data_IF_417514397575
#
_entry.id   IF_417514397575
#
_cell.length_a   1.000
_cell.length_b   1.000
_cell.length_c   1.000
_cell.angle_alpha   90.00
_cell.angle_beta   90.00
_cell.angle_gamma   90.00
#
_symmetry.space_group_name_H-M   'P 1'
#
loop_
_entity.id
_entity.type
_entity.pdbx_description
1 polymer ?
#
# COMPACT_ATOMS: atom_id res chain seq x y z
N UNK A 1 1.55 1.06 10.02
CA UNK A 1 0.38 0.95 10.53
C UNK A 1 -0.67 1.92 9.69
N UNK A 2 0.09 3.24 8.86
CA UNK A 2 -0.81 3.48 7.95
C UNK A 2 -1.73 3.32 6.95
N UNK A 3 -1.21 1.58 6.20
CA UNK A 3 -1.84 0.68 5.49
C UNK A 3 -2.75 0.68 5.94
N UNK A 4 -2.64 -0.20 7.01
CA UNK A 4 -3.52 -1.09 8.06
C UNK A 4 -5.10 0.21 7.93
N UNK A 5 -4.63 1.44 8.91
CA UNK A 5 -5.66 2.16 9.20
C UNK A 5 -6.51 2.57 8.10
N UNK A 6 -5.31 2.70 7.11
CA UNK A 6 -6.75 3.60 5.67
C UNK A 6 -7.63 2.16 4.96
N UNK A 7 -7.12 1.32 4.95
CA UNK A 7 -8.17 0.28 4.34
C UNK A 7 -9.07 -0.19 5.40
N UNK A 8 -9.16 -0.08 7.09
CA UNK A 8 -10.05 -0.02 7.90
C UNK A 8 -10.97 0.81 7.72
N UNK A 9 -10.69 1.93 7.38
CA UNK A 9 -11.23 3.34 7.52
C UNK A 9 -12.07 2.86 6.14
N UNK A 10 -11.48 2.11 5.18
CA UNK A 10 -12.52 2.31 3.73
C UNK A 10 -13.55 1.29 3.66
N UNK A 11 -12.86 -0.21 4.72
CA UNK A 11 -13.52 -1.25 4.85
C UNK A 11 -15.23 -0.63 5.61
N UNK A 12 -14.64 0.27 6.94
CA UNK A 12 -15.87 0.68 7.85
C UNK A 12 -17.05 1.80 6.94
N UNK A 13 -16.18 2.30 6.16
CA UNK A 13 -17.11 3.64 5.55
C UNK A 13 -18.20 2.14 4.31
N UNK A 14 -17.38 1.42 3.81
CA UNK A 14 -18.19 0.76 3.12
C UNK A 14 -19.24 -0.13 3.39
N UNK A 15 -18.78 -0.82 4.52
CA UNK A 15 -20.28 -1.06 5.65
C UNK A 15 -21.18 -0.21 6.14
N UNK A 16 -20.73 1.04 6.07
CA UNK A 16 -21.86 1.67 6.92
C UNK A 16 -22.73 2.22 5.70
N UNK A 17 -22.12 2.00 4.38
CA UNK A 17 -22.93 2.60 3.40
C UNK A 17 -23.67 1.40 2.66
N UNK A 18 -23.72 0.34 3.29
CA UNK A 18 -24.73 -0.74 3.01
C UNK A 18 -24.04 -1.45 1.60
N UNK A 19 -22.63 -1.51 1.47
CA UNK A 19 -22.21 -2.15 0.41
C UNK A 19 -21.98 -3.90 0.62
N UNK A 20 -22.13 -4.38 1.95
CA UNK A 20 -22.12 -5.86 2.35
C UNK A 20 -22.89 -5.99 3.74
N UNK A 21 -23.47 -6.91 3.88
CA UNK A 21 -23.70 -7.23 5.22
C UNK A 21 -22.99 -8.19 6.02
N UNK A 22 -23.29 -8.03 7.49
CA UNK A 22 -21.82 -9.39 8.12
C UNK A 22 -23.43 -10.07 8.51
N UNK A 23 -23.33 -11.43 8.31
CA UNK A 23 -24.06 -12.56 8.79
C UNK A 23 -24.07 -13.15 10.31
N UNK A 24 -22.68 -12.57 10.68
CA UNK A 24 -21.60 -13.18 11.50
C UNK A 24 -20.21 -13.34 11.57
N UNK A 25 -19.40 -13.79 12.35
CA UNK A 25 -18.31 -14.48 12.48
C UNK A 25 -17.77 -15.81 12.11
N UNK A 26 -16.39 -15.89 11.69
CA UNK A 26 -16.17 -17.16 11.38
C UNK A 26 -15.71 -17.85 13.02
N UNK A 27 -15.10 -18.95 13.47
CA UNK A 27 -14.85 -19.72 14.37
C UNK A 27 -13.60 -18.81 14.90
N UNK A 28 -13.38 -18.97 16.29
CA UNK A 28 -11.79 -18.14 16.58
C UNK A 28 -10.79 -18.69 15.72
N UNK A 29 -10.17 -20.31 15.78
CA UNK A 29 -9.30 -21.30 15.27
C UNK A 29 -9.28 -20.58 13.70
N UNK A 30 -10.07 -20.58 12.91
CA UNK A 30 -10.11 -20.04 11.17
C UNK A 30 -9.50 -18.67 11.66
N UNK A 31 -10.17 -17.48 12.39
CA UNK A 31 -9.54 -16.40 12.12
C UNK A 31 -8.21 -16.05 12.82
N UNK A 32 -7.67 -17.10 13.50
CA UNK A 32 -6.21 -17.18 14.05
C UNK A 32 -5.27 -17.92 12.34
N UNK A 33 -5.81 -18.63 12.46
CA UNK A 33 -5.83 -19.13 10.93
C UNK A 33 -5.04 -18.01 9.82
N UNK A 34 -6.18 -17.58 9.51
CA UNK A 34 -6.03 -16.49 8.29
C UNK A 34 -5.51 -15.58 8.91
N UNK A 35 -5.44 -14.59 9.82
CA UNK A 35 -4.49 -13.76 10.82
C UNK A 35 -3.36 -14.29 10.27
N UNK A 36 -2.49 -15.02 10.35
CA UNK A 36 -1.48 -15.88 10.40
C UNK A 36 -0.83 -15.84 9.30
N UNK A 37 -1.76 -16.40 8.16
CA UNK A 37 -1.67 -16.69 7.10
C UNK A 37 -1.55 -14.96 6.19
N UNK A 38 -2.50 -14.44 6.45
CA UNK A 38 -2.60 -12.76 5.83
C UNK A 38 -1.53 -12.37 6.55
N UNK A 39 -0.99 -12.27 7.69
CA UNK A 39 0.37 -11.83 7.85
C UNK A 39 1.86 -12.13 7.38
N UNK A 40 2.12 -13.22 7.23
CA UNK A 40 2.91 -14.16 7.05
C UNK A 40 3.00 -13.92 5.15
N UNK A 41 1.89 -14.22 4.21
CA UNK A 41 2.00 -14.70 2.89
C UNK A 41 1.90 -13.18 2.27
N UNK A 42 0.96 -12.13 2.79
CA UNK A 42 0.94 -10.90 2.22
C UNK A 42 2.06 -9.96 2.51
N UNK A 43 3.26 -10.21 3.67
CA UNK A 43 3.99 -9.41 3.91
C UNK A 43 5.35 -9.78 2.68
N UNK A 44 5.75 -11.20 2.59
CA UNK A 44 6.61 -11.68 1.52
C UNK A 44 5.76 -11.21 0.11
N UNK A 45 4.68 -11.53 -0.12
CA UNK A 45 4.37 -10.70 -1.68
C UNK A 45 4.42 -9.77 -1.63
N UNK A 46 3.93 -8.47 -0.41
CA UNK A 46 4.45 -6.55 -0.73
C UNK A 46 5.66 -6.78 -0.87
N UNK A 47 6.46 -7.79 0.07
CA UNK A 47 8.24 -7.21 -0.47
C UNK A 47 8.46 -7.14 -1.36
N UNK A 48 8.05 -8.67 -2.16
CA UNK A 48 8.80 -9.14 -3.25
C UNK A 48 8.38 -7.97 -4.47
N UNK A 49 7.16 -7.37 -4.40
CA UNK A 49 6.23 -6.70 -5.32
C UNK A 49 7.03 -5.53 -5.34
N UNK A 50 7.90 -4.57 -3.82
CA UNK A 50 8.24 -3.73 -3.90
C UNK A 50 9.71 -3.72 -3.99
N UNK A 51 10.52 -4.37 -3.81
CA UNK A 51 11.98 -4.73 -4.21
C UNK A 51 12.27 -4.93 -5.69
N UNK A 52 11.39 -5.78 -6.53
CA UNK A 52 11.11 -6.03 -8.01
C UNK A 52 10.71 -4.37 -8.55
N UNK A 53 9.66 -4.01 -7.98
CA UNK A 53 8.86 -2.84 -9.18
C UNK A 53 9.68 -1.44 -8.59
N UNK A 54 9.92 -0.88 -7.13
CA UNK A 54 10.98 0.32 -6.73
C UNK A 54 12.07 -0.33 -6.60
N UNK A 55 12.54 -1.28 -5.39
CA UNK A 55 14.33 -1.22 -5.35
C UNK A 55 15.14 -1.70 -6.83
N UNK A 56 14.51 -2.05 -7.47
CA UNK A 56 15.44 -2.61 -8.04
C UNK A 56 15.31 -1.16 -9.45
N UNK A 57 14.36 -0.76 -9.52
CA UNK A 57 14.13 0.80 -10.62
C UNK A 57 15.28 1.72 -10.18
N UNK A 58 14.61 1.69 -8.38
CA UNK A 58 15.73 2.66 -7.54
C UNK A 58 17.37 3.10 -7.79
N UNK A 59 17.67 2.23 -7.96
CA UNK A 59 19.07 1.68 -7.85
C UNK A 59 19.63 2.01 -9.48
N UNK A 60 18.52 1.48 -10.37
CA UNK A 60 18.96 0.93 -12.17
C UNK A 60 18.80 2.81 -12.26
N UNK A 61 17.46 3.37 -11.81
CA UNK A 61 17.70 4.30 -12.33
C UNK A 61 19.26 5.40 -11.87
N UNK A 62 18.91 5.72 -10.84
CA UNK A 62 20.29 6.26 -10.06
C UNK A 62 21.68 5.88 -10.69
N UNK A 63 22.05 4.71 -11.19
CA UNK A 63 23.18 4.52 -11.87
C UNK A 63 23.27 5.20 -13.05
N UNK A 64 22.40 5.29 -13.62
CA UNK A 64 21.74 6.18 -14.70
C UNK A 64 21.90 7.33 -15.07
N UNK A 65 21.63 8.03 -13.72
CA UNK A 65 21.76 9.41 -13.72
C UNK A 65 20.13 9.98 -14.21
N UNK A 66 18.96 9.13 -14.22
CA UNK A 66 17.85 8.78 -14.79
C UNK A 66 17.01 9.20 -13.56
N UNK A 67 17.03 9.58 -12.42
CA UNK A 67 15.71 9.42 -11.43
C UNK A 67 14.75 10.60 -11.21
N UNK A 68 14.84 11.06 -12.46
CA UNK A 68 13.49 12.03 -12.65
C UNK A 68 12.47 11.04 -13.30
N UNK A 69 12.92 9.76 -13.95
CA UNK A 69 11.66 8.84 -14.40
C UNK A 69 11.10 7.95 -13.33
N UNK A 70 11.65 8.01 -11.82
CA UNK A 70 11.24 6.68 -11.02
C UNK A 70 10.23 7.26 -10.88
N UNK A 71 9.37 7.88 -10.58
CA UNK A 71 7.86 8.02 -10.44
C UNK A 71 6.85 7.76 -11.31
N UNK A 72 7.44 8.02 -12.78
CA UNK A 72 6.52 7.83 -13.82
C UNK A 72 6.52 6.11 -14.13
N UNK A 73 8.14 5.82 -14.08
CA UNK A 73 8.18 4.38 -14.51
C UNK A 73 7.65 3.47 -13.72
N UNK A 74 8.01 3.43 -12.39
CA UNK A 74 7.60 2.72 -11.35
C UNK A 74 6.25 2.37 -11.14
N UNK A 75 5.38 3.96 -11.29
CA UNK A 75 3.68 3.85 -11.68
C UNK A 75 2.88 2.86 -12.41
N UNK A 76 3.91 3.23 -13.56
CA UNK A 76 3.85 2.23 -14.94
C UNK A 76 3.37 1.15 -14.43
N UNK A 77 4.83 0.28 -14.15
CA UNK A 77 5.19 -0.90 -13.99
C UNK A 77 3.87 -1.62 -12.54
N UNK A 78 3.71 -0.56 -11.59
CA UNK A 78 2.49 -1.25 -11.01
C UNK A 78 1.35 -0.92 -11.27
N UNK A 79 1.04 -0.47 -12.28
CA UNK A 79 -0.33 -0.41 -13.12
C UNK A 79 -0.30 -1.89 -13.88
N UNK A 80 0.62 -1.81 -14.69
CA UNK A 80 0.76 -3.48 -15.14
C UNK A 80 1.09 -4.61 -14.63
N UNK A 81 1.28 -4.69 -13.43
CA UNK A 81 1.85 -5.90 -12.39
C UNK A 81 0.23 -6.37 -12.00
N UNK A 82 -0.51 -4.83 -11.42
CA UNK A 82 -1.79 -5.57 -10.56
C UNK A 82 -2.70 -5.40 -11.60
N UNK A 83 -3.05 -4.65 -13.06
CA UNK A 83 -3.51 -5.23 -13.61
C UNK A 83 -3.72 -6.51 -14.40
N UNK A 84 -2.18 -7.16 -14.53
CA UNK A 84 -2.00 -7.93 -15.14
C UNK A 84 -2.83 -9.17 -14.04
N UNK A 85 -2.67 -9.07 -12.88
CA UNK A 85 -3.33 -10.27 -12.02
C UNK A 85 -5.39 -9.91 -11.69
N UNK A 86 -5.46 -8.70 -11.88
CA UNK A 86 -6.58 -8.19 -11.43
C UNK A 86 -7.67 -7.50 -12.62
N UNK A 87 -7.30 -7.31 -14.21
CA UNK A 87 -7.61 -7.13 -14.90
C UNK A 87 -7.51 -5.79 -15.48
N UNK A 88 -7.65 -5.50 -16.34
CA UNK A 88 -7.51 -4.16 -16.99
C UNK A 88 -8.79 -3.26 -17.46
N UNK A 89 -9.46 -3.51 -16.11
CA UNK A 89 -10.75 -2.39 -16.27
C UNK A 89 -9.99 -0.81 -15.71
N UNK A 90 -10.66 -0.03 -15.78
CA UNK A 90 -10.64 1.69 -15.90
C UNK A 90 -10.49 1.88 -14.41
N UNK A 91 -10.97 1.64 -13.24
CA UNK A 91 -11.27 1.59 -12.11
C UNK A 91 -9.98 1.21 -11.63
N UNK A 92 -9.60 -0.38 -11.74
CA UNK A 92 -8.28 -1.29 -11.47
C UNK A 92 -6.58 -0.29 -11.75
N UNK A 93 -7.14 0.61 -12.76
CA UNK A 93 -5.95 1.19 -13.80
C UNK A 93 -5.65 2.53 -12.88
N UNK A 94 -7.13 2.94 -12.59
CA UNK A 94 -6.81 3.89 -11.47
C UNK A 94 -6.71 3.86 -10.15
N UNK A 95 -6.94 2.96 -9.67
CA UNK A 95 -6.49 2.44 -8.05
C UNK A 95 -5.12 2.11 -8.03
N UNK A 96 -4.31 1.25 -9.38
CA UNK A 96 -3.05 0.80 -9.10
C UNK A 96 -2.42 2.02 -9.55
N UNK A 97 -2.68 3.08 -9.99
CA UNK A 97 -2.21 4.49 -10.36
C UNK A 97 -1.75 5.27 -8.99
N UNK A 98 -2.78 5.63 -8.52
CA UNK A 98 -2.96 6.10 -7.07
C UNK A 98 -1.95 5.77 -5.86
N UNK A 99 -2.26 3.75 -5.87
CA UNK A 99 -1.09 3.17 -5.09
C UNK A 99 0.08 3.29 -5.48
N UNK A 100 0.71 3.35 -6.76
CA UNK A 100 2.03 2.92 -7.39
C UNK A 100 2.65 4.44 -7.55
N UNK A 101 1.84 5.13 -7.58
CA UNK A 101 2.37 6.58 -7.45
C UNK A 101 2.68 7.22 -6.03
N UNK A 102 1.99 6.82 -5.05
CA UNK A 102 1.74 7.14 -3.69
C UNK A 102 3.19 6.44 -2.65
N UNK A 103 3.37 4.62 -3.11
CA UNK A 103 4.35 4.19 -2.59
C UNK A 103 5.70 4.83 -3.90
N UNK A 104 5.60 4.90 -4.65
CA UNK A 104 6.87 5.46 -5.55
C UNK A 104 7.43 6.34 -4.70
N UNK A 105 6.16 7.60 -4.59
CA UNK A 105 6.85 8.57 -3.61
C UNK A 105 7.15 8.89 -2.34
N UNK A 106 6.68 7.54 -1.82
CA UNK A 106 6.33 7.14 -0.31
C UNK A 106 8.65 7.08 -0.21
N UNK A 107 9.23 5.81 -1.02
CA UNK A 107 10.55 5.59 -1.48
C UNK A 107 11.28 6.38 -2.18
N UNK A 108 10.97 7.66 -2.58
CA UNK A 108 12.20 9.02 -2.96
C UNK A 108 11.89 10.07 -2.07
N UNK A 109 11.16 9.81 -0.90
CA UNK A 109 11.43 10.80 0.38
C UNK A 109 12.15 10.02 1.09
N UNK A 110 12.02 8.46 1.53
CA UNK A 110 12.66 8.07 2.40
C UNK A 110 13.78 7.43 2.19
N UNK A 111 13.99 6.80 0.86
CA UNK A 111 15.30 6.76 0.24
C UNK A 111 15.28 4.90 0.75
N UNK A 112 14.28 4.33 0.94
CA UNK A 112 14.05 3.20 1.50
C UNK A 112 12.24 2.58 1.35
N UNK A 113 12.68 1.10 1.18
CA UNK A 113 11.45 0.19 0.89
C UNK A 113 9.81 0.27 2.30
N UNK A 114 10.97 0.15 3.10
CA UNK A 114 9.86 0.11 4.63
C UNK A 114 8.70 0.50 4.57
N UNK A 115 8.48 1.87 4.34
CA UNK A 115 7.40 2.46 4.69
C UNK A 115 6.38 2.06 3.45
N UNK A 116 6.97 2.05 1.85
CA UNK A 116 6.20 1.53 0.85
C UNK A 116 5.41 0.30 0.91
N UNK A 117 6.41 -1.04 1.79
CA UNK A 117 6.18 -2.00 1.75
C UNK A 117 4.86 -2.76 3.11
N UNK A 118 5.14 -1.59 3.68
CA UNK A 118 3.95 -1.12 5.06
C UNK A 118 2.96 -0.87 4.47
N UNK A 119 2.68 0.22 3.96
CA UNK A 119 1.58 0.80 3.09
C UNK A 119 0.98 -0.40 2.57
N UNK A 120 1.54 -1.24 1.56
CA UNK A 120 1.47 -2.41 0.70
C UNK A 120 0.75 -3.40 2.28
N UNK A 121 1.48 -3.51 2.17
CA UNK A 121 1.18 -4.98 3.39
C UNK A 121 0.01 -5.03 4.09
N UNK A 122 -0.17 -3.66 4.78
CA UNK A 122 -1.34 -3.55 5.71
C UNK A 122 -2.53 -3.70 4.98
N UNK A 123 -2.73 -2.97 3.44
CA UNK A 123 -3.62 -3.39 2.51
C UNK A 123 -4.24 -4.36 2.68
N UNK A 124 -3.12 -5.20 1.69
CA UNK A 124 -3.54 -6.85 1.52
C UNK A 124 -3.73 -7.15 2.70
N UNK A 125 -3.44 -7.59 3.87
CA UNK A 125 -3.43 -7.95 5.41
C UNK A 125 -5.22 -7.50 5.28
N UNK A 126 -5.62 -6.78 5.57
CA UNK A 126 -6.82 -5.48 6.10
C UNK A 126 -8.31 -6.36 4.42
N UNK A 127 -7.74 -5.99 2.98
CA UNK A 127 -8.55 -7.16 2.18
C UNK A 127 -8.56 -8.86 2.63
N UNK A 128 -7.38 -9.36 2.56
CA UNK A 128 -7.42 -10.96 2.90
C UNK A 128 -8.12 -11.48 4.10
N UNK A 129 -8.40 -10.05 5.28
CA UNK A 129 -9.01 -9.90 6.40
C UNK A 129 -10.59 -9.87 6.29
N UNK A 130 -10.89 -9.39 5.42
CA UNK A 130 -12.16 -9.18 5.12
C UNK A 130 -12.75 -10.10 4.00
N UNK A 131 -12.08 -10.81 3.13
CA UNK A 131 -12.46 -11.18 1.80
C UNK A 131 -12.07 -12.92 1.92
N UNK A 132 -10.85 -13.12 2.76
CA UNK A 132 -10.43 -14.17 2.75
C UNK A 132 -9.32 -14.50 1.31
N UNK A 133 -9.07 -15.32 1.33
CA UNK A 133 -7.92 -16.19 0.36
C UNK A 133 -9.20 -17.01 -0.69
N UNK A 134 -9.96 -17.44 -0.47
CA UNK A 134 -11.13 -18.56 -0.92
C UNK A 134 -12.61 -17.55 -0.47
N UNK A 135 -12.65 -16.40 -1.06
CA UNK A 135 -13.53 -15.96 -0.99
C UNK A 135 -14.40 -15.75 0.87
N UNK A 136 -13.37 -16.56 1.96
CA UNK A 136 -14.14 -16.51 3.15
C UNK A 136 -12.71 -15.66 4.12
N UNK A 137 -13.26 -14.63 4.65
CA UNK A 137 -12.75 -14.20 5.73
C UNK A 137 -13.13 -13.95 6.84
N UNK A 138 -12.74 -13.15 7.56
CA UNK A 138 -13.22 -13.52 9.32
C UNK A 138 -14.56 -13.27 9.65
N UNK A 139 -15.60 -12.31 9.06
CA UNK A 139 -16.67 -12.29 8.32
C UNK A 139 -17.68 -12.74 7.62
N UNK A 140 -18.72 -13.60 7.93
CA UNK A 140 -19.81 -14.00 6.88
C UNK A 140 -20.38 -12.67 6.12
N UNK A 141 -19.89 -12.40 4.48
CA UNK A 141 -20.56 -11.22 3.92
C UNK A 141 -21.59 -11.90 2.93
N UNK A 142 -22.70 -11.51 3.57
CA UNK A 142 -23.94 -11.30 2.30
C UNK A 142 -24.15 -9.84 1.77
N UNK A 143 -25.13 -10.27 0.97
CA UNK A 143 -26.15 -8.86 0.21
C UNK A 143 -24.86 -8.27 -0.26
N UNK A 144 -23.77 -8.87 -1.13
CA UNK A 144 -22.46 -8.11 -1.48
C UNK A 144 -22.83 -7.47 -2.54
N UNK A 145 -23.56 -5.74 -2.36
CA UNK A 145 -23.70 -4.69 -3.84
C UNK A 145 -22.39 -3.99 -4.63
N UNK A 146 -22.86 -5.07 -5.79
CA UNK A 146 -22.10 -4.69 -6.93
C UNK A 146 -22.34 -3.44 -8.15
N UNK A 147 -22.20 -2.16 -6.79
CA UNK A 147 -22.45 -0.92 -7.96
C UNK A 147 -21.42 0.08 -7.75
N UNK A 148 -21.17 0.56 -8.87
CA UNK A 148 -20.23 1.15 -9.49
C UNK A 148 -19.68 2.39 -7.96
N UNK A 149 -21.16 2.93 -7.57
CA UNK A 149 -20.97 4.13 -6.25
C UNK A 149 -20.04 3.62 -5.51
N UNK A 150 -19.84 2.19 -5.05
CA UNK A 150 -19.06 1.84 -3.98
C UNK A 150 -17.53 1.80 -4.32
N UNK A 151 -17.23 1.66 -5.43
CA UNK A 151 -15.89 1.74 -6.17
C UNK A 151 -15.25 2.98 -6.20
N UNK A 152 -16.28 4.17 -6.41
CA UNK A 152 -16.05 5.37 -6.44
C UNK A 152 -15.43 6.10 -4.81
N UNK A 153 -16.45 5.44 -4.30
CA UNK A 153 -16.25 5.66 -2.95
C UNK A 153 -14.51 4.86 -2.38
N UNK A 154 -14.47 3.69 -2.65
CA UNK A 154 -13.02 2.96 -2.33
C UNK A 154 -12.24 3.73 -3.57
N UNK A 155 -12.51 4.41 -4.18
CA UNK A 155 -11.09 5.01 -5.02
C UNK A 155 -10.79 6.09 -4.14
N UNK A 156 -11.60 6.40 -3.83
CA UNK A 156 -11.50 7.99 -2.78
C UNK A 156 -10.87 7.81 -1.27
N UNK A 157 -11.27 6.89 -1.03
CA UNK A 157 -11.15 6.30 0.20
C UNK A 157 -9.43 6.14 0.11
N UNK A 158 -8.93 5.42 -1.04
CA UNK A 158 -7.95 5.13 -1.67
C UNK A 158 -7.03 6.07 -1.87
N UNK A 159 -7.77 7.07 -2.74
CA UNK A 159 -6.73 8.40 -2.83
C UNK A 159 -6.36 9.28 -1.52
N UNK A 160 -6.73 9.10 -0.80
CA UNK A 160 -6.15 10.14 0.65
C UNK A 160 -4.95 9.30 1.30
N UNK A 161 -4.90 8.17 1.12
CA UNK A 161 -3.20 7.90 1.14
C UNK A 161 -1.95 8.27 0.90
N UNK A 162 -2.16 9.18 -0.35
CA UNK A 162 -1.42 9.67 -0.83
C UNK A 162 -1.06 11.48 -0.06
N UNK A 163 -2.32 12.31 -0.14
CA UNK A 163 -2.08 13.14 1.04
C UNK A 163 -1.69 13.05 2.80
N UNK A 164 -1.93 11.85 3.17
CA UNK A 164 -1.54 11.08 4.68
C UNK A 164 0.32 11.02 4.26
N UNK A 165 0.20 9.63 3.47
CA UNK A 165 1.98 10.06 3.09
C UNK A 165 2.85 11.44 2.79
N UNK A 166 1.98 12.36 1.90
CA UNK A 166 2.96 13.60 2.19
C UNK A 166 2.81 14.31 3.10
N UNK A 167 2.00 14.62 3.88
CA UNK A 167 1.91 15.05 5.39
C UNK A 167 2.90 14.46 6.12
N UNK A 168 2.94 13.14 6.42
CA UNK A 168 3.68 12.43 6.95
C UNK A 168 5.27 12.45 6.77
N UNK A 169 5.56 12.72 5.49
CA UNK A 169 6.88 12.95 4.45
C UNK A 169 7.50 14.39 4.34
N UNK A 170 6.83 15.51 4.24
CA UNK A 170 6.59 17.04 3.52
C UNK A 170 7.76 17.47 4.56
N UNK A 171 8.09 17.13 5.33
CA UNK A 171 9.77 17.90 5.88
C UNK A 171 10.82 17.27 5.55
N UNK A 172 10.78 16.60 5.13
CA UNK A 172 12.00 15.14 4.35
C UNK A 172 12.29 15.83 3.66
N UNK A 173 14.03 16.01 2.95
CA UNK A 173 14.29 16.00 2.22
C UNK A 173 13.62 14.32 0.84
N UNK A 174 14.16 14.98 -0.59
CA UNK A 174 13.80 14.44 -1.61
C UNK A 174 15.15 13.43 -1.63
N UNK A 175 15.12 12.36 -1.57
CA UNK A 175 16.39 11.96 -1.28
C UNK A 175 17.58 11.78 -2.25
N UNK A 176 17.37 11.89 -3.47
CA UNK A 176 17.99 12.41 -5.13
C UNK A 176 19.04 14.03 -4.59
N UNK A 177 18.18 14.69 -3.74
CA UNK A 177 18.53 16.05 -3.50
C UNK A 177 19.52 16.21 -2.35
N UNK A 178 19.49 15.25 -1.65
CA UNK A 178 20.19 14.75 -0.49
C UNK A 178 22.27 15.02 -0.87
N UNK A 179 22.46 16.16 -0.10
CA UNK A 179 24.11 16.27 -0.16
C UNK A 179 24.52 14.96 -0.65
N UNK A 180 25.69 14.28 -0.63
CA UNK A 180 26.53 12.96 -1.15
C UNK A 180 26.66 12.37 1.01
N UNK A 181 27.43 13.52 1.78
CA UNK A 181 27.59 13.75 2.85
C UNK A 181 26.46 12.92 3.80
N UNK A 182 25.02 13.82 3.46
CA UNK A 182 24.07 13.44 4.13
C UNK A 182 23.38 11.94 3.80
N UNK A 183 24.10 11.45 2.96
CA UNK A 183 23.72 10.24 2.49
C UNK A 183 24.35 9.47 3.00
N UNK A 184 25.26 9.21 3.88
CA UNK A 184 26.06 7.91 4.75
C UNK A 184 25.93 8.63 6.08
N UNK A 185 24.95 9.26 6.38
CA UNK A 185 24.65 9.14 7.85
C UNK A 185 23.85 8.20 8.92
N UNK A 186 24.39 7.03 9.29
CA UNK A 186 23.41 5.85 10.00
C UNK A 186 22.23 6.78 10.57
N UNK A 187 20.74 6.32 10.67
CA UNK A 187 19.68 6.57 11.16
C UNK A 187 19.78 7.08 12.58
N UNK A 188 21.12 6.55 13.66
CA UNK A 188 21.30 6.30 14.84
C UNK A 188 21.85 7.63 15.48
N UNK A 189 22.20 8.56 14.86
CA UNK A 189 22.42 9.84 15.30
C UNK A 189 21.58 10.95 15.68
N UNK A 190 20.23 10.92 15.54
CA UNK A 190 19.15 11.38 16.27
C UNK A 190 19.01 11.62 17.93
N UNK A 191 19.41 10.83 18.47
CA UNK A 191 18.99 10.91 20.21
C UNK A 191 19.85 11.59 20.67
N UNK A 192 20.47 11.93 20.45
CA UNK A 192 21.66 12.48 21.66
C UNK A 192 22.02 14.03 21.42
N UNK A 193 20.56 14.59 21.74
CA UNK A 193 20.52 16.28 22.05
C UNK A 193 19.32 16.68 23.13
N UNK A 194 19.16 15.40 23.91
CA UNK A 194 18.07 16.00 25.20
C UNK A 194 18.61 15.94 25.91
N UNK A 195 19.89 17.11 26.63
CA UNK A 195 20.55 17.24 28.09
C UNK A 195 20.42 18.80 27.93
#
# INVERSE_FOLDING_TARGET
>A
MVGFGIYAVKYLISYALGKFEVAGTMDTAFIFMLLAQALLAMFFSSAINEVVIRGYWLAYLREKHLLTWFLPVVTVLYILDDCWNAGFHAENVVFSAILGFTFAYAVLKTGNLWLSIGLHWGGNVMYRMLYGFNGQGVWRLENIADQPFYDYISLTVTALMFPVVYRLLKSRLIYVDAPADAKQEPLSAGTARLT
#
